data_IF_933801957468
#
_entry.id   IF_933801957468
#
_cell.length_a   1.000
_cell.length_b   1.000
_cell.length_c   1.000
_cell.angle_alpha   90.00
_cell.angle_beta   90.00
_cell.angle_gamma   90.00
#
_symmetry.space_group_name_H-M   'P 1'
#
loop_
_entity.id
_entity.type
_entity.pdbx_description
1 polymer ?
#
# COMPACT_ATOMS: atom_id res chain seq x y z
N UNK A 1 3.25 7.58 -7.25
CA UNK A 1 2.37 6.49 -8.16
C UNK A 1 3.21 5.35 -8.35
N UNK A 2 2.69 4.64 -7.19
CA UNK A 2 3.35 3.16 -6.99
C UNK A 2 3.14 2.77 -8.73
N UNK A 3 4.44 2.39 -9.23
CA UNK A 3 4.58 1.11 -10.07
C UNK A 3 3.77 -0.17 -9.79
N UNK A 4 3.26 -1.09 -11.03
CA UNK A 4 2.49 -1.69 -10.80
C UNK A 4 3.62 -3.00 -10.42
N UNK A 5 4.69 -3.18 -10.43
CA UNK A 5 5.54 -4.25 -9.72
C UNK A 5 5.32 -3.87 -8.13
N UNK A 6 5.37 -2.35 -7.69
CA UNK A 6 5.55 -1.99 -6.52
C UNK A 6 4.03 -2.29 -6.00
N UNK A 7 3.21 -2.14 -6.66
CA UNK A 7 1.50 -2.47 -6.07
C UNK A 7 1.24 -3.58 -5.74
N UNK A 8 1.99 -4.47 -6.41
CA UNK A 8 1.87 -6.04 -6.12
C UNK A 8 2.64 -6.11 -4.57
N UNK A 9 3.63 -6.02 -5.03
CA UNK A 9 4.68 -5.91 -3.55
C UNK A 9 3.48 -5.85 -2.27
N UNK A 10 3.37 -4.31 -2.35
CA UNK A 10 2.48 -3.54 -1.41
C UNK A 10 1.20 -4.13 -1.39
N UNK A 11 0.78 -4.88 -2.12
CA UNK A 11 -0.52 -5.60 -1.98
C UNK A 11 -0.38 -7.11 -1.08
N UNK A 12 0.58 -7.74 -0.88
CA UNK A 12 1.32 -8.76 -0.75
C UNK A 12 1.47 -8.30 1.22
N UNK A 13 2.33 -7.02 1.46
CA UNK A 13 2.16 -6.92 2.39
C UNK A 13 1.25 -6.56 3.28
N UNK A 14 0.36 -5.94 2.42
CA UNK A 14 -1.19 -5.19 3.41
C UNK A 14 -1.85 -6.54 3.45
N UNK A 15 -1.48 -7.68 2.36
CA UNK A 15 -2.21 -8.69 3.19
C UNK A 15 -1.95 -9.46 4.01
N UNK A 16 -0.45 -9.85 4.10
CA UNK A 16 0.08 -10.46 5.34
C UNK A 16 -0.40 -9.64 7.01
N UNK A 17 -0.33 -8.19 6.50
CA UNK A 17 -0.67 -7.42 7.71
C UNK A 17 -2.03 -7.18 8.50
N UNK A 18 -2.91 -7.69 7.14
CA UNK A 18 -4.19 -8.04 7.64
C UNK A 18 -4.31 -8.97 8.70
N UNK A 19 -3.71 -10.06 8.08
CA UNK A 19 -3.56 -11.44 8.39
C UNK A 19 -3.05 -11.39 10.34
N UNK A 20 -2.77 -10.39 10.38
CA UNK A 20 -1.74 -10.20 12.07
C UNK A 20 -0.39 -10.85 11.49
N UNK A 21 0.51 -10.54 10.55
CA UNK A 21 1.94 -10.75 10.35
C UNK A 21 2.49 -9.84 11.06
N UNK A 22 2.94 -9.62 11.96
CA UNK A 22 3.74 -8.31 12.83
C UNK A 22 4.66 -7.64 11.96
N UNK A 23 5.79 -8.35 11.02
CA UNK A 23 6.88 -8.04 10.24
C UNK A 23 6.05 -6.96 8.88
N UNK A 24 4.72 -8.03 8.46
CA UNK A 24 4.19 -6.87 7.82
C UNK A 24 3.52 -5.83 8.34
N UNK A 25 2.88 -5.71 9.45
CA UNK A 25 2.41 -4.67 10.31
C UNK A 25 3.46 -3.57 10.38
N UNK A 26 4.96 -3.98 10.91
CA UNK A 26 5.59 -3.07 11.02
C UNK A 26 6.57 -2.48 9.61
N UNK A 27 6.31 -3.51 8.92
CA UNK A 27 6.73 -2.94 7.37
C UNK A 27 5.98 -1.86 6.48
N UNK A 28 4.45 -1.82 7.02
CA UNK A 28 3.54 -1.15 6.66
C UNK A 28 3.36 0.46 7.35
N UNK A 29 3.37 0.09 8.84
CA UNK A 29 3.49 1.43 9.58
C UNK A 29 5.00 2.22 9.42
N UNK A 30 5.66 1.47 9.18
CA UNK A 30 7.04 2.02 8.85
C UNK A 30 7.09 3.17 7.33
N UNK A 31 6.64 2.28 6.60
CA UNK A 31 7.06 3.16 5.36
C UNK A 31 5.67 4.39 5.70
N UNK A 32 4.56 4.12 5.64
CA UNK A 32 3.26 5.21 6.03
C UNK A 32 3.95 5.99 6.53
N UNK A 33 4.86 6.03 8.11
CA UNK A 33 5.64 7.03 8.78
C UNK A 33 6.59 7.66 8.04
N UNK A 34 7.11 7.22 7.00
CA UNK A 34 8.05 8.11 5.85
C UNK A 34 7.08 8.68 4.93
N UNK A 35 5.59 8.14 4.09
CA UNK A 35 4.76 9.01 3.26
C UNK A 35 4.07 9.78 3.83
N UNK A 36 3.80 9.87 5.45
CA UNK A 36 3.09 11.16 6.17
C UNK A 36 3.92 12.13 6.44
N UNK A 37 5.21 12.12 6.40
CA UNK A 37 6.18 12.90 6.72
C UNK A 37 7.07 13.92 5.75
N UNK A 38 6.02 12.98 4.24
CA UNK A 38 6.81 13.39 3.37
C UNK A 38 5.51 14.35 2.45
N UNK A 39 4.14 13.92 3.06
CA UNK A 39 3.16 14.43 2.52
C UNK A 39 2.63 13.89 1.95
N UNK A 40 2.75 12.46 1.38
CA UNK A 40 2.81 11.59 0.15
C UNK A 40 0.92 10.55 0.56
N UNK A 41 0.54 10.20 0.36
CA UNK A 41 -0.21 9.19 0.74
C UNK A 41 -0.09 7.82 0.99
N UNK A 42 -0.71 7.29 1.95
CA UNK A 42 -0.32 6.25 2.32
C UNK A 42 -0.15 5.04 1.41
N UNK A 43 0.53 4.25 1.24
CA UNK A 43 0.15 2.39 0.91
C UNK A 43 -0.98 2.34 0.71
N UNK A 44 -2.02 2.25 1.85
CA UNK A 44 -3.18 1.99 1.32
C UNK A 44 -4.11 2.81 0.56
N UNK A 45 -4.05 4.07 0.94
CA UNK A 45 -4.86 4.88 0.22
C UNK A 45 -4.57 4.57 -1.16
N UNK A 46 -2.76 5.09 -1.78
CA UNK A 46 -2.46 4.36 -2.92
C UNK A 46 -2.94 3.09 -3.68
N UNK A 47 -2.89 1.92 -3.14
CA UNK A 47 -3.35 0.88 -3.37
C UNK A 47 -5.08 1.26 -3.47
N UNK A 48 -5.83 1.75 -3.02
CA UNK A 48 -7.34 1.68 -3.21
C UNK A 48 -7.09 2.77 -4.34
N UNK A 49 -6.27 3.77 -4.85
CA UNK A 49 -6.62 4.67 -5.85
C UNK A 49 -6.63 3.91 -7.33
N UNK A 50 -5.25 2.93 -7.06
CA UNK A 50 -4.96 2.16 -8.25
C UNK A 50 -6.41 0.78 -8.82
N UNK A 51 -6.97 0.42 -7.85
CA UNK A 51 -7.80 -0.55 -7.68
C UNK A 51 -8.84 -0.09 -8.38
N UNK A 52 -9.96 1.12 -7.75
CA UNK A 52 -10.26 2.13 -8.39
C UNK A 52 -10.43 2.74 -9.97
N UNK A 53 -8.98 2.75 -10.58
CA UNK A 53 -8.87 2.91 -11.75
C UNK A 53 -8.37 2.04 -12.40
N UNK A 54 -8.24 0.81 -11.67
CA UNK A 54 -8.37 -0.60 -12.86
C UNK A 54 -10.46 -1.07 -13.32
N UNK A 55 -10.74 -0.95 -11.90
CA UNK A 55 -11.97 -0.77 -12.06
C UNK A 55 -12.97 -0.24 -13.31
N UNK A 56 -12.21 1.19 -13.27
CA UNK A 56 -13.12 2.32 -14.10
C UNK A 56 -12.82 2.27 -15.91
N UNK A 57 -11.74 1.18 -15.69
CA UNK A 57 -11.43 0.98 -17.27
C UNK A 57 -11.61 -0.18 -17.92
N UNK A 58 -12.48 -1.29 -16.93
CA UNK A 58 -13.00 -2.48 -17.52
C UNK A 58 -14.73 -1.64 -17.60
#
# INVERSE_FOLDING_TARGET
MLGMLEAVYWTSVYQKAKQGDEEAIQTLEAENGVRKKNGEKTIEEELMEIIKAAKAKG
#
